data_IF_194828880196
#
_entry.id   IF_194828880196
#
_cell.length_a   1.000
_cell.length_b   1.000
_cell.length_c   1.000
_cell.angle_alpha   90.00
_cell.angle_beta   90.00
_cell.angle_gamma   90.00
#
_symmetry.space_group_name_H-M   'P 1'
#
loop_
_entity.id
_entity.type
_entity.pdbx_description
1 polymer ?
#
# COMPACT_ATOMS: atom_id res chain seq x y z
N UNK A 1 -23.02 0.32 -30.32
CA UNK A 1 -22.65 -0.05 -29.04
C UNK A 1 -21.36 0.65 -28.08
N UNK A 2 -21.75 1.60 -27.26
CA UNK A 2 -20.81 2.50 -26.70
C UNK A 2 -20.28 1.84 -25.99
N UNK A 3 -18.84 2.05 -26.03
CA UNK A 3 -17.69 1.27 -25.18
C UNK A 3 -17.61 2.35 -23.84
N UNK A 4 -17.70 1.47 -22.70
CA UNK A 4 -18.12 2.23 -21.78
C UNK A 4 -16.44 2.22 -21.43
N UNK A 5 -16.17 3.93 -21.33
CA UNK A 5 -14.76 4.52 -21.04
C UNK A 5 -14.26 3.82 -19.83
N UNK A 6 -13.57 2.67 -19.14
CA UNK A 6 -13.39 2.49 -17.72
C UNK A 6 -11.93 3.32 -17.91
N UNK A 7 -12.30 4.77 -16.88
CA UNK A 7 -10.92 5.05 -16.76
C UNK A 7 -10.73 4.94 -15.35
N UNK A 8 -9.67 4.00 -14.77
CA UNK A 8 -8.67 3.98 -13.57
C UNK A 8 -8.84 5.35 -13.11
N UNK A 9 -9.58 5.67 -12.53
CA UNK A 9 -9.89 7.55 -11.95
C UNK A 9 -9.48 7.25 -10.45
N UNK A 10 -9.08 5.67 -9.91
CA UNK A 10 -8.54 5.49 -8.76
C UNK A 10 -7.06 5.29 -8.55
N UNK A 11 -6.42 6.00 -7.93
CA UNK A 11 -5.28 5.18 -7.74
C UNK A 11 -5.46 3.48 -7.04
N UNK A 12 -4.07 2.25 -7.37
CA UNK A 12 -4.65 1.24 -6.64
C UNK A 12 -4.68 1.25 -4.92
N UNK A 13 -5.08 0.34 -4.31
CA UNK A 13 -5.25 0.70 -3.12
C UNK A 13 -3.35 0.25 -2.87
N UNK A 14 -2.57 -0.50 -3.95
CA UNK A 14 -1.44 -0.49 -3.43
C UNK A 14 -0.49 1.08 -3.69
N UNK A 15 -0.84 1.79 -4.38
CA UNK A 15 -0.34 3.10 -4.77
C UNK A 15 -0.71 4.07 -3.93
N UNK A 16 -2.20 3.77 -3.40
CA UNK A 16 -2.27 5.01 -2.06
C UNK A 16 -1.57 4.60 -0.57
N UNK A 17 -1.49 2.97 -0.44
CA UNK A 17 -0.50 2.72 0.49
C UNK A 17 0.65 2.80 0.64
N UNK A 18 1.58 2.54 -1.05
CA UNK A 18 3.16 2.87 -0.55
C UNK A 18 3.25 5.03 -0.68
N UNK A 19 2.48 5.54 -0.52
CA UNK A 19 2.24 6.92 -0.83
C UNK A 19 1.94 7.12 0.53
N UNK A 20 1.18 6.55 1.42
CA UNK A 20 1.14 6.63 2.89
C UNK A 20 2.20 6.59 3.38
N UNK A 21 2.97 5.35 3.09
CA UNK A 21 3.81 4.41 3.93
C UNK A 21 5.11 5.75 3.68
N UNK A 22 5.09 6.43 2.56
CA UNK A 22 6.44 7.32 2.67
C UNK A 22 5.94 8.54 3.23
N UNK A 23 4.79 9.04 3.14
CA UNK A 23 4.30 10.23 4.14
C UNK A 23 4.58 10.04 5.82
N UNK A 24 4.13 8.87 6.10
CA UNK A 24 4.62 8.35 7.83
C UNK A 24 5.65 7.71 8.04
N UNK A 25 6.37 7.24 7.32
CA UNK A 25 8.22 7.79 7.52
C UNK A 25 8.56 8.82 7.38
N UNK A 26 8.24 9.72 6.52
CA UNK A 26 8.65 11.74 6.51
C UNK A 26 8.55 11.98 7.91
N UNK A 27 7.02 11.61 8.36
CA UNK A 27 6.61 12.08 9.54
C UNK A 27 7.76 11.43 11.14
N UNK A 28 7.96 10.36 11.02
CA UNK A 28 8.68 9.46 11.37
C UNK A 28 10.11 10.14 11.89
N UNK A 29 10.42 10.79 10.64
CA UNK A 29 12.34 11.17 10.75
C UNK A 29 11.95 12.26 11.24
N UNK A 30 10.88 13.17 11.14
CA UNK A 30 10.92 14.59 11.94
C UNK A 30 11.05 13.91 13.65
N UNK A 31 9.96 13.21 13.93
CA UNK A 31 10.01 12.63 15.41
C UNK A 31 11.13 12.64 15.84
N UNK A 32 11.02 13.00 17.76
CA UNK A 32 12.68 12.62 18.06
C UNK A 32 12.57 10.97 18.14
N UNK A 33 13.62 10.02 18.49
CA UNK A 33 13.05 8.57 19.05
C UNK A 33 12.41 8.72 20.16
N UNK A 34 11.26 7.43 19.91
CA UNK A 34 10.70 7.13 21.32
C UNK A 34 9.39 6.62 20.44
N UNK A 35 8.23 6.19 21.60
CA UNK A 35 7.30 5.49 21.08
C UNK A 35 6.13 5.88 20.06
N UNK A 36 6.21 7.24 20.10
CA UNK A 36 5.48 7.85 19.01
C UNK A 36 5.77 7.17 17.47
N UNK A 37 7.03 7.78 17.37
CA UNK A 37 7.61 7.47 16.50
C UNK A 37 8.21 5.81 15.66
N UNK A 38 8.29 4.85 17.11
CA UNK A 38 8.05 3.47 16.61
C UNK A 38 6.84 2.79 16.39
N UNK A 39 5.36 3.80 16.62
CA UNK A 39 4.17 3.37 16.58
C UNK A 39 4.22 3.49 15.08
N UNK A 40 4.48 4.71 14.47
CA UNK A 40 3.97 4.94 13.05
C UNK A 40 5.39 3.89 12.23
N UNK A 41 6.30 3.84 12.77
CA UNK A 41 7.20 3.36 12.14
C UNK A 41 6.36 1.30 11.88
N UNK A 42 6.03 0.98 12.91
CA UNK A 42 5.21 -0.25 13.05
C UNK A 42 3.63 -0.12 11.75
N UNK A 43 3.15 0.94 11.77
CA UNK A 43 1.99 1.01 10.84
C UNK A 43 2.55 1.24 9.33
N UNK A 44 3.67 1.89 9.28
CA UNK A 44 4.39 1.43 7.94
C UNK A 44 4.48 0.39 7.57
N UNK A 45 5.30 -0.23 8.54
CA UNK A 45 5.84 -1.74 7.99
C UNK A 45 4.47 -2.53 7.85
N UNK A 46 3.71 -2.60 8.70
CA UNK A 46 2.11 -3.23 8.04
C UNK A 46 1.55 -2.68 6.88
N UNK A 47 1.60 -1.62 6.44
CA UNK A 47 1.25 -1.15 5.54
C UNK A 47 1.96 -1.91 3.82
N UNK A 48 3.61 -1.80 4.01
CA UNK A 48 4.38 -2.46 3.55
C UNK A 48 4.07 -3.84 3.08
N UNK A 49 4.18 -5.06 4.18
CA UNK A 49 3.74 -6.16 4.48
C UNK A 49 1.68 -6.11 3.51
N UNK A 50 1.24 -5.55 3.89
CA UNK A 50 -0.34 -5.63 3.18
C UNK A 50 -0.11 -5.54 1.54
N UNK A 51 0.41 -4.73 1.46
CA UNK A 51 1.04 -4.47 -0.29
C UNK A 51 1.92 -5.54 -1.26
N UNK A 52 2.26 -6.42 -0.29
CA UNK A 52 3.00 -7.46 -0.62
C UNK A 52 2.39 -8.42 -0.73
N UNK A 53 1.50 -8.70 0.57
CA UNK A 53 0.52 -9.99 0.61
C UNK A 53 -0.45 -9.63 -0.75
N UNK A 54 -0.52 -8.45 -0.94
CA UNK A 54 -1.53 -8.57 -2.27
C UNK A 54 -1.01 -8.43 -3.61
N UNK A 55 0.11 -8.30 -4.01
CA UNK A 55 1.06 -9.06 -4.99
C UNK A 55 0.89 -9.78 -5.10
N UNK A 56 1.14 -10.68 -4.30
CA UNK A 56 1.65 -12.35 -3.89
C UNK A 56 -0.14 -12.86 -4.46
N UNK A 57 -0.74 -12.36 -3.53
CA UNK A 57 -2.33 -13.25 -3.75
C UNK A 57 -2.73 -12.55 -5.91
N UNK A 58 -2.16 -11.60 -6.01
CA UNK A 58 -2.45 -11.21 -7.39
C UNK A 58 -1.84 -12.09 -8.87
N UNK A 59 -0.45 -12.57 -8.07
CA UNK A 59 0.08 -13.44 -8.83
C UNK A 59 -0.72 -14.58 -9.52
N UNK A 60 -0.31 -14.81 -10.68
CA UNK A 60 -1.46 -15.57 -11.71
C UNK A 60 -1.01 -16.76 -11.33
N UNK A 61 -0.11 -17.37 -10.40
CA UNK A 61 0.44 -18.89 -10.14
C UNK A 61 -0.63 -19.53 -8.65
N UNK A 62 -1.27 -18.57 -8.07
CA UNK A 62 -2.04 -18.87 -7.11
C UNK A 62 -3.47 -18.76 -7.24
N UNK A 63 -3.61 -18.29 -8.57
CA UNK A 63 -5.58 -17.97 -9.30
C UNK A 63 -5.96 -19.64 -9.54
N UNK A 64 -6.79 -20.19 -9.37
CA UNK A 64 -7.73 -21.22 -10.05
C UNK A 64 -7.65 -20.94 -11.44
N UNK A 65 -7.14 -21.87 -12.14
CA UNK A 65 -7.77 -21.82 -13.42
C UNK A 65 -9.53 -21.55 -14.10
N UNK A 66 -9.53 -20.70 -14.73
CA UNK A 66 -10.78 -20.46 -15.29
C UNK A 66 -11.37 -21.11 -16.48
#
# INVERSE_FOLDING_TARGET
MFKRRRFKQQPTLQDRLSAWVKQVREQASRLPPGPERDTLLKKARQADVACHLHDWIESAGLRPPK
#
